data_IF_538729100118
#
_entry.id   IF_538729100118
#
_cell.length_a   1.000
_cell.length_b   1.000
_cell.length_c   1.000
_cell.angle_alpha   90.00
_cell.angle_beta   90.00
_cell.angle_gamma   90.00
#
_symmetry.space_group_name_H-M   'P 1'
#
loop_
_entity.id
_entity.type
_entity.pdbx_description
1 polymer ?
#
# COMPACT_ATOMS: atom_id res chain seq x y z
N UNK A 1 -14.76 -21.39 -16.29
CA UNK A 1 -14.52 -20.20 -16.57
C UNK A 1 -14.04 -18.98 -15.06
N UNK A 2 -12.66 -19.11 -15.35
CA UNK A 2 -12.04 -18.11 -13.79
C UNK A 2 -12.83 -16.50 -14.15
N UNK A 3 -13.08 -16.30 -12.99
CA UNK A 3 -14.04 -14.92 -12.63
C UNK A 3 -12.74 -14.82 -11.49
N UNK A 4 -12.88 -12.94 -11.23
CA UNK A 4 -11.85 -12.36 -10.59
C UNK A 4 -12.58 -11.05 -9.90
N UNK A 5 -12.79 -10.87 -8.63
CA UNK A 5 -13.42 -10.09 -7.81
C UNK A 5 -12.15 -9.36 -7.39
N UNK A 6 -12.14 -8.00 -7.71
CA UNK A 6 -11.20 -7.17 -7.65
C UNK A 6 -10.67 -6.41 -6.69
N UNK A 7 -9.66 -6.02 -6.12
CA UNK A 7 -9.63 -5.36 -4.79
C UNK A 7 -10.14 -4.08 -4.86
N UNK A 8 -10.68 -3.85 -6.37
CA UNK A 8 -11.05 -2.18 -6.36
C UNK A 8 -12.56 -2.45 -6.22
N UNK A 9 -12.99 -3.56 -6.49
CA UNK A 9 -14.51 -3.89 -6.19
C UNK A 9 -14.67 -4.17 -4.73
N UNK A 10 -14.58 -4.35 -4.18
CA UNK A 10 -14.06 -4.94 -2.52
C UNK A 10 -14.09 -2.87 -1.44
N UNK A 11 -13.41 -2.25 -1.86
CA UNK A 11 -12.82 -1.27 -1.58
C UNK A 11 -14.29 0.02 -2.20
N UNK A 12 -14.29 -0.44 -3.34
CA UNK A 12 -15.61 0.57 -3.29
C UNK A 12 -17.25 -0.02 -2.71
N UNK A 13 -17.17 -0.98 -2.56
CA UNK A 13 -18.00 -1.65 -1.17
C UNK A 13 -18.02 -1.08 -0.31
N UNK A 14 -17.19 -1.19 0.34
CA UNK A 14 -16.63 -0.63 1.74
C UNK A 14 -16.98 0.76 2.13
N UNK A 15 -16.35 1.70 0.60
CA UNK A 15 -16.41 3.25 1.21
C UNK A 15 -18.24 3.36 0.44
N UNK A 16 -18.95 2.96 0.05
CA UNK A 16 -20.48 2.56 -0.34
C UNK A 16 -21.15 2.91 1.11
N UNK A 17 -20.86 1.95 2.18
CA UNK A 17 -20.77 1.71 3.63
C UNK A 17 -20.79 3.04 3.71
N UNK A 18 -19.69 3.06 3.73
CA UNK A 18 -19.40 5.21 4.71
C UNK A 18 -20.14 5.67 4.56
N UNK A 19 -20.03 6.21 3.13
CA UNK A 19 -21.25 7.36 2.26
C UNK A 19 -22.57 7.06 2.50
N UNK A 20 -22.92 5.82 2.70
CA UNK A 20 -24.81 5.77 3.16
C UNK A 20 -24.89 6.47 4.69
N UNK A 21 -24.04 6.15 5.68
CA UNK A 21 -23.72 6.59 6.68
C UNK A 21 -23.98 8.13 6.92
N UNK A 22 -23.21 8.86 5.79
CA UNK A 22 -23.11 10.04 5.79
C UNK A 22 -23.96 10.78 4.81
N UNK A 23 -25.07 9.76 3.94
CA UNK A 23 -25.63 10.66 3.79
C UNK A 23 -25.06 11.92 1.88
N UNK A 24 -26.38 12.49 1.75
CA UNK A 24 -25.54 13.18 0.64
C UNK A 24 -24.94 14.40 1.01
N UNK A 25 -25.16 14.76 2.27
CA UNK A 25 -24.40 15.76 2.81
C UNK A 25 -24.46 15.66 4.28
N UNK A 26 -23.03 15.09 4.28
CA UNK A 26 -22.47 14.83 5.68
C UNK A 26 -22.61 16.13 6.59
N UNK A 27 -22.25 17.23 6.67
CA UNK A 27 -23.08 18.51 7.63
C UNK A 27 -24.22 18.39 7.68
N UNK A 28 -25.19 18.19 6.92
CA UNK A 28 -26.47 18.13 7.42
C UNK A 28 -27.40 17.39 8.98
N UNK A 29 -28.08 18.05 9.34
CA UNK A 29 -28.79 17.46 10.86
C UNK A 29 -29.82 16.08 10.13
N UNK A 30 -29.49 15.49 11.22
CA UNK A 30 -30.58 13.98 10.92
C UNK A 30 -31.92 14.13 10.78
N UNK A 31 -32.65 15.52 10.93
CA UNK A 31 -33.98 15.82 10.72
C UNK A 31 -33.71 16.02 9.34
N UNK A 32 -32.80 16.81 8.76
CA UNK A 32 -32.46 17.30 7.69
C UNK A 32 -32.40 16.02 6.29
N UNK A 33 -31.80 15.43 7.03
CA UNK A 33 -31.33 13.79 5.98
C UNK A 33 -32.52 12.76 6.06
N UNK A 34 -33.29 13.00 6.87
CA UNK A 34 -34.90 12.13 6.77
C UNK A 34 -34.43 11.01 6.57
N UNK A 35 -34.53 10.34 5.67
CA UNK A 35 -34.51 8.64 4.45
C UNK A 35 -33.32 8.46 3.54
N UNK A 36 -32.70 10.20 3.20
CA UNK A 36 -31.38 9.99 2.68
C UNK A 36 -30.01 9.35 3.38
N UNK A 37 -30.62 9.18 4.44
CA UNK A 37 -29.14 9.01 5.80
C UNK A 37 -29.27 7.76 6.22
N UNK A 38 -28.65 6.62 5.74
CA UNK A 38 -28.53 5.14 6.55
C UNK A 38 -28.28 5.31 7.81
N UNK A 39 -29.12 4.81 8.58
CA UNK A 39 -28.67 4.54 9.84
C UNK A 39 -28.70 3.64 10.34
N UNK A 40 -27.67 2.73 11.37
CA UNK A 40 -27.12 1.72 11.89
C UNK A 40 -26.81 1.29 13.41
N UNK A 41 -27.80 0.60 13.99
CA UNK A 41 -27.78 0.82 15.39
C UNK A 41 -27.04 -0.61 15.83
N UNK A 42 -26.15 -0.83 16.94
CA UNK A 42 -25.42 -1.67 17.11
C UNK A 42 -26.44 -1.93 18.72
N UNK A 43 -27.23 -2.97 18.97
CA UNK A 43 -27.67 -3.33 20.25
C UNK A 43 -27.06 -4.37 21.03
N UNK A 44 -27.64 -4.21 22.06
CA UNK A 44 -27.47 -5.56 23.37
C UNK A 44 -28.46 -6.26 23.92
N UNK A 45 -28.74 -7.24 24.12
CA UNK A 45 -29.92 -8.11 25.02
C UNK A 45 -29.98 -9.31 25.30
N UNK A 46 -31.03 -10.19 25.23
CA UNK A 46 -31.14 -11.41 25.94
C UNK A 46 -30.60 -11.45 27.21
N UNK A 47 -31.29 -11.04 28.34
CA UNK A 47 -30.68 -11.40 29.61
C UNK A 47 -30.97 -12.60 30.73
N UNK A 48 -31.57 -13.12 30.00
CA UNK A 48 -31.94 -14.62 30.28
C UNK A 48 -30.59 -15.55 30.24
N UNK A 49 -30.66 -16.83 30.92
CA UNK A 49 -29.44 -18.09 31.01
C UNK A 49 -29.98 -18.80 30.04
N UNK A 50 -28.50 -18.94 29.43
CA UNK A 50 -28.66 -20.00 28.09
C UNK A 50 -28.63 -21.52 29.16
N UNK A 51 -28.93 -22.44 28.32
CA UNK A 51 -28.55 -23.85 29.25
C UNK A 51 -27.51 -24.45 29.56
N UNK A 52 -26.83 -23.38 28.65
CA UNK A 52 -25.23 -23.98 28.89
C UNK A 52 -23.87 -22.68 28.56
N UNK A 53 -23.91 -22.01 29.67
CA UNK A 53 -22.71 -20.25 29.39
C UNK A 53 -21.72 -20.68 28.91
N UNK A 54 -21.27 -21.76 28.94
CA UNK A 54 -19.60 -21.63 28.44
C UNK A 54 -20.18 -22.43 26.79
N UNK A 55 -20.95 -22.69 26.56
CA UNK A 55 -21.37 -22.66 25.14
C UNK A 55 -23.12 -22.13 24.58
N UNK A 56 -23.12 -20.69 24.39
CA UNK A 56 -24.06 -20.53 23.90
C UNK A 56 -24.57 -21.24 22.48
N UNK A 57 -25.71 -21.39 22.83
CA UNK A 57 -26.38 -22.09 20.92
C UNK A 57 -26.29 -21.14 19.76
N UNK A 58 -25.66 -21.46 18.91
CA UNK A 58 -25.46 -21.13 17.34
C UNK A 58 -26.41 -20.22 17.41
N UNK A 59 -26.38 -19.07 16.79
CA UNK A 59 -27.21 -17.74 15.96
C UNK A 59 -27.61 -18.62 14.68
N UNK A 60 -28.81 -18.44 14.23
CA UNK A 60 -29.63 -18.97 13.45
C UNK A 60 -30.43 -17.66 12.73
N UNK A 61 -29.45 -17.87 11.40
CA UNK A 61 -30.68 -16.96 10.45
C UNK A 61 -31.95 -17.05 9.85
N UNK A 62 -33.14 -16.66 10.43
CA UNK A 62 -34.14 -16.93 10.54
C UNK A 62 -35.72 -16.10 10.70
N UNK A 63 -36.32 -15.70 10.32
CA UNK A 63 -37.71 -14.53 10.55
C UNK A 63 -37.91 -15.07 12.31
N UNK A 64 -37.74 -16.44 12.80
CA UNK A 64 -38.45 -16.16 14.04
C UNK A 64 -37.13 -16.15 14.99
N UNK A 65 -35.78 -16.09 14.97
CA UNK A 65 -34.70 -15.52 15.62
C UNK A 65 -35.11 -13.80 15.27
N UNK A 66 -35.11 -13.86 14.12
CA UNK A 66 -34.68 -12.39 14.01
C UNK A 66 -36.38 -11.63 15.04
N UNK A 67 -37.23 -12.22 14.91
CA UNK A 67 -38.32 -11.75 15.90
C UNK A 67 -37.66 -11.58 17.28
N UNK A 68 -37.47 -12.94 17.56
CA UNK A 68 -37.01 -13.20 19.40
C UNK A 68 -35.45 -12.39 19.19
N UNK A 69 -35.01 -11.82 18.41
CA UNK A 69 -33.83 -10.98 19.04
C UNK A 69 -33.80 -9.82 19.21
N UNK A 70 -35.07 -9.10 18.43
CA UNK A 70 -36.08 -7.87 18.57
C UNK A 70 -36.83 -7.61 20.27
N UNK A 71 -37.60 -9.02 20.40
CA UNK A 71 -38.09 -8.75 21.82
C UNK A 71 -36.78 -9.14 23.11
N UNK A 72 -35.82 -9.48 22.82
CA UNK A 72 -35.12 -9.63 23.72
C UNK A 72 -33.76 -8.59 23.66
N UNK A 73 -34.15 -7.14 23.12
CA UNK A 73 -33.29 -5.95 22.62
C UNK A 73 -33.95 -5.23 24.49
N UNK A 74 -32.10 -4.70 24.70
CA UNK A 74 -32.38 -4.39 26.35
C UNK A 74 -32.07 -2.64 25.58
N UNK A 75 -30.90 -2.33 25.14
CA UNK A 75 -30.32 -1.01 24.31
C UNK A 75 -29.80 -1.33 23.02
N UNK A 76 -30.09 -0.27 22.43
CA UNK A 76 -29.31 0.52 21.19
C UNK A 76 -28.42 1.78 21.04
N UNK A 77 -27.17 1.35 20.41
CA UNK A 77 -26.26 2.45 20.20
C UNK A 77 -26.08 3.13 18.92
N UNK A 78 -26.65 3.98 18.28
CA UNK A 78 -26.38 4.66 16.92
C UNK A 78 -24.97 4.41 16.68
N UNK A 79 -24.48 3.78 15.81
CA UNK A 79 -23.07 4.18 15.22
C UNK A 79 -23.05 5.29 14.47
N UNK A 80 -22.51 6.21 14.12
CA UNK A 80 -22.63 7.76 13.51
C UNK A 80 -21.59 7.81 12.16
N UNK A 81 -21.41 8.20 11.15
CA UNK A 81 -20.14 8.18 10.59
C UNK A 81 -19.40 8.72 10.78
N UNK A 82 -19.09 9.33 11.74
CA UNK A 82 -17.55 10.07 12.81
C UNK A 82 -17.40 8.78 13.62
N UNK A 83 -17.92 7.52 13.64
CA UNK A 83 -17.41 6.20 14.46
C UNK A 83 -17.14 5.13 13.37
N UNK A 84 -16.73 5.74 12.03
CA UNK A 84 -17.00 4.91 11.05
C UNK A 84 -15.52 5.27 10.34
N UNK A 85 -14.54 4.79 9.87
CA UNK A 85 -13.33 4.88 9.34
C UNK A 85 -12.88 4.10 8.06
N UNK A 86 -11.94 4.05 6.96
CA UNK A 86 -11.88 2.59 6.73
C UNK A 86 -10.19 2.62 7.18
N UNK A 87 -10.03 1.53 7.56
CA UNK A 87 -8.71 0.69 7.61
C UNK A 87 -7.86 -0.25 6.56
N UNK A 88 -6.98 -0.17 7.52
CA UNK A 88 -5.53 -0.97 6.46
C UNK A 88 -5.32 -2.44 7.48
N UNK A 89 -4.79 -2.72 7.06
CA UNK A 89 -3.28 -3.23 7.93
C UNK A 89 -2.45 -2.78 8.74
N UNK A 90 -2.30 -2.17 9.85
CA UNK A 90 -1.03 -2.21 10.18
C UNK A 90 0.29 -2.36 10.29
N UNK A 91 0.97 -1.50 9.78
CA UNK A 91 2.29 -2.01 9.68
C UNK A 91 3.31 -1.00 10.43
N UNK A 92 4.21 -1.23 11.76
CA UNK A 92 4.96 -0.38 12.05
C UNK A 92 6.46 -0.24 11.94
N UNK A 93 7.02 0.78 11.67
CA UNK A 93 8.40 1.03 11.26
C UNK A 93 9.31 -0.07 12.40
N UNK A 94 9.61 -0.91 12.37
CA UNK A 94 10.78 -1.11 13.36
C UNK A 94 11.90 -1.24 13.45
N UNK A 95 12.88 -0.56 14.91
CA UNK A 95 13.74 -0.23 14.48
C UNK A 95 15.10 -1.37 14.56
N UNK A 96 16.15 -1.56 14.36
CA UNK A 96 17.14 -2.43 14.58
C UNK A 96 16.92 -3.22 15.29
N UNK A 97 17.24 -2.05 16.48
CA UNK A 97 17.53 -2.89 18.04
C UNK A 97 16.10 -4.04 18.22
N UNK A 98 15.02 -3.43 17.79
CA UNK A 98 13.53 -4.27 18.41
C UNK A 98 13.55 -5.90 17.19
N UNK A 99 14.61 -5.44 16.06
CA UNK A 99 14.50 -6.80 15.43
C UNK A 99 15.36 -8.25 16.02
N UNK A 100 15.34 -9.10 16.11
CA UNK A 100 16.24 -10.53 15.98
C UNK A 100 17.59 -10.40 15.37
N UNK A 101 18.26 -10.11 15.88
CA UNK A 101 19.66 -10.07 15.71
C UNK A 101 20.20 -8.50 14.98
N UNK A 102 19.05 -7.57 15.06
CA UNK A 102 20.04 -6.10 15.37
C UNK A 102 20.29 -5.85 13.48
N UNK A 103 19.33 -6.70 13.16
CA UNK A 103 20.09 -5.99 11.29
C UNK A 103 18.55 -4.81 10.32
N UNK A 104 17.29 -4.64 11.01
CA UNK A 104 16.33 -4.19 10.76
C UNK A 104 15.48 -5.50 9.86
N UNK A 105 14.62 -4.64 9.62
CA UNK A 105 12.90 -5.11 9.08
C UNK A 105 13.52 -5.05 8.08
N UNK A 106 12.90 -6.35 6.63
CA UNK A 106 13.10 -5.96 5.07
C UNK A 106 11.41 -5.77 4.78
N UNK A 107 10.87 -4.71 4.05
CA UNK A 107 10.21 -3.95 3.94
C UNK A 107 9.74 -3.99 2.44
N UNK A 108 8.64 -4.62 1.71
CA UNK A 108 8.26 -4.38 0.69
C UNK A 108 8.82 -3.41 -0.15
N UNK A 109 8.95 -3.15 -1.34
CA UNK A 109 8.75 -2.21 -2.26
C UNK A 109 7.44 -1.87 -2.89
N UNK A 110 6.70 -0.89 -3.06
CA UNK A 110 5.77 -0.92 -4.27
C UNK A 110 6.22 -1.82 -5.45
N UNK A 111 5.63 -2.47 -6.26
CA UNK A 111 5.07 -2.86 -7.33
C UNK A 111 4.00 -3.21 -8.03
N UNK A 112 3.70 -2.78 -9.16
CA UNK A 112 2.56 -2.95 -9.71
C UNK A 112 2.11 -4.50 -10.39
N UNK A 113 3.25 -5.37 -10.00
CA UNK A 113 3.21 -6.61 -11.30
C UNK A 113 3.27 -7.78 -10.47
N UNK A 114 2.96 -7.64 -9.03
CA UNK A 114 2.80 -8.79 -8.47
C UNK A 114 1.90 -9.89 -8.68
N UNK A 115 3.02 -10.83 -8.75
CA UNK A 115 2.22 -12.22 -8.80
C UNK A 115 2.80 -13.33 -8.67
N UNK A 116 2.20 -15.02 -9.01
CA UNK A 116 2.39 -15.82 -7.90
C UNK A 116 4.65 -16.19 -8.50
N UNK A 117 4.80 -15.57 -9.96
CA UNK A 117 6.52 -15.77 -10.49
C UNK A 117 6.67 -14.63 -9.68
N UNK A 118 6.41 -13.34 -9.31
CA UNK A 118 7.25 -12.27 -8.89
C UNK A 118 6.50 -11.77 -7.76
N UNK A 119 7.14 -12.29 -6.86
CA UNK A 119 6.69 -12.59 -5.50
C UNK A 119 7.01 -11.08 -4.65
N UNK A 120 6.88 -10.59 -3.54
CA UNK A 120 7.72 -9.54 -2.59
C UNK A 120 8.41 -10.21 -1.69
N UNK A 121 9.25 -9.33 -1.42
CA UNK A 121 10.36 -9.51 0.16
C UNK A 121 9.43 -10.66 0.68
N UNK A 122 8.30 -10.09 1.63
CA UNK A 122 7.35 -11.20 2.20
C UNK A 122 7.27 -12.30 2.07
N UNK A 123 7.13 -12.68 0.50
CA UNK A 123 6.31 -13.65 -0.23
C UNK A 123 5.33 -13.54 -0.45
N UNK A 124 4.58 -12.18 -0.25
CA UNK A 124 3.33 -12.00 -1.07
C UNK A 124 3.66 -11.68 -2.28
N UNK A 125 2.25 -12.58 -2.75
CA UNK A 125 1.78 -12.68 -4.68
C UNK A 125 0.93 -11.45 -4.88
N UNK A 126 0.31 -10.76 -3.82
CA UNK A 126 -0.58 -9.22 -4.61
C UNK A 126 -0.07 -8.37 -3.83
N UNK A 127 -0.09 -6.97 -4.40
CA UNK A 127 0.13 -5.86 -3.76
C UNK A 127 -0.58 -5.30 -2.29
N UNK A 128 -1.65 -5.88 -1.97
CA UNK A 128 -2.85 -5.92 -0.60
C UNK A 128 -1.81 -6.64 0.58
N UNK A 129 -1.21 -8.22 0.09
CA UNK A 129 -0.69 -8.57 1.41
C UNK A 129 0.58 -8.32 1.65
N UNK A 130 1.17 -7.41 0.58
CA UNK A 130 3.09 -6.92 1.18
C UNK A 130 2.94 -5.50 2.05
N UNK A 131 3.86 -5.97 2.77
CA UNK A 131 4.58 -5.19 3.21
C UNK A 131 4.86 -3.80 3.02
N UNK A 132 4.60 -3.20 2.22
CA UNK A 132 5.18 -2.14 1.52
C UNK A 132 4.62 -0.21 1.45
N UNK A 133 4.14 -0.39 3.13
CA UNK A 133 4.30 0.65 3.87
C UNK A 133 4.27 0.57 5.14
N UNK A 134 4.73 2.06 5.69
CA UNK A 134 4.59 1.81 7.05
C UNK A 134 4.19 2.90 7.94
N UNK A 135 4.00 2.75 9.11
CA UNK A 135 3.68 4.18 10.32
C UNK A 135 5.05 4.20 10.59
N UNK A 136 5.04 5.44 10.74
CA UNK A 136 6.71 5.96 11.86
C UNK A 136 6.16 6.49 13.13
N UNK A 137 7.19 6.65 14.40
CA UNK A 137 7.03 7.15 15.67
C UNK A 137 6.22 8.46 15.91
N UNK A 138 6.29 9.27 14.68
CA UNK A 138 5.18 10.27 14.43
C UNK A 138 3.49 9.98 13.97
N UNK A 139 3.51 8.62 13.71
CA UNK A 139 2.14 8.29 13.11
C UNK A 139 2.51 8.80 11.40
N UNK A 140 3.16 9.30 11.05
CA UNK A 140 3.28 9.23 9.11
C UNK A 140 3.43 8.20 8.83
N UNK A 141 2.28 7.95 7.53
CA UNK A 141 2.65 6.81 6.98
C UNK A 141 3.25 7.02 5.67
N UNK A 142 3.75 6.30 5.20
CA UNK A 142 5.12 5.95 4.01
C UNK A 142 4.99 4.58 3.02
N UNK A 143 4.79 5.08 1.67
CA UNK A 143 5.22 3.78 1.26
C UNK A 143 6.08 3.60 0.48
N UNK A 144 6.64 2.42 1.00
CA UNK A 144 7.89 2.07 0.37
C UNK A 144 8.45 2.22 -0.93
N UNK A 145 9.22 2.83 -2.36
CA UNK A 145 9.32 2.88 -3.53
C UNK A 145 10.38 2.18 -3.52
N UNK A 146 11.37 2.10 -2.99
CA UNK A 146 12.48 1.08 -3.15
C UNK A 146 13.06 0.54 -2.44
N UNK A 147 13.47 -0.55 -1.89
CA UNK A 147 13.79 -1.76 -0.94
C UNK A 147 15.18 -2.11 -0.76
N UNK A 148 15.85 -1.61 -1.89
CA UNK A 148 17.43 -1.83 -1.68
C UNK A 148 17.57 -3.05 -2.92
N UNK A 149 16.54 -3.62 -3.20
CA UNK A 149 16.43 -4.84 -4.30
C UNK A 149 17.42 -4.89 -5.37
N UNK A 150 18.89 -5.72 -5.40
CA UNK A 150 19.41 -5.47 -6.74
C UNK A 150 19.81 -7.13 -6.97
N UNK A 151 20.64 -7.18 -7.59
CA UNK A 151 21.22 -8.68 -8.27
C UNK A 151 21.55 -9.41 -7.30
N UNK A 152 22.34 -8.72 -6.42
CA UNK A 152 23.05 -9.20 -4.73
C UNK A 152 22.30 -9.70 -3.76
N UNK A 153 21.49 -8.93 -4.01
CA UNK A 153 20.00 -8.33 -2.84
C UNK A 153 18.71 -8.94 -3.31
N UNK A 154 18.06 -9.86 -4.00
CA UNK A 154 16.58 -10.35 -4.70
C UNK A 154 15.35 -9.42 -4.01
N UNK A 155 15.80 -9.95 -2.97
CA UNK A 155 14.86 -10.29 -1.69
C UNK A 155 14.60 -8.42 -0.88
N UNK A 156 15.69 -7.58 -1.50
CA UNK A 156 15.90 -6.25 -0.55
C UNK A 156 16.65 -6.23 0.25
N UNK A 157 17.09 -5.23 0.96
CA UNK A 157 17.92 -4.68 2.35
C UNK A 157 17.15 -4.81 3.42
N UNK A 158 17.38 -5.10 4.76
CA UNK A 158 16.81 -5.01 5.88
C UNK A 158 17.31 -3.32 5.77
N UNK A 159 15.83 -2.39 6.31
CA UNK A 159 15.73 -1.06 6.59
C UNK A 159 15.90 -0.61 7.55
N UNK A 160 17.53 0.18 8.00
CA UNK A 160 18.36 0.68 9.41
C UNK A 160 17.60 2.28 9.88
N UNK A 161 16.99 2.98 8.95
CA UNK A 161 16.79 4.74 9.13
C UNK A 161 15.23 4.64 8.99
N UNK A 162 14.84 5.25 9.72
CA UNK A 162 13.27 5.85 9.73
C UNK A 162 12.83 6.56 8.83
N UNK A 163 12.01 6.54 7.96
CA UNK A 163 11.54 7.59 7.40
C UNK A 163 11.15 8.93 7.84
N UNK A 164 11.19 9.63 7.71
CA UNK A 164 11.08 11.27 8.70
C UNK A 164 10.72 12.11 7.42
N UNK A 165 9.37 13.19 7.59
CA UNK A 165 9.69 14.61 6.65
C UNK A 165 8.25 14.38 6.00
N UNK A 166 7.63 15.32 5.56
CA UNK A 166 6.06 15.41 5.01
C UNK A 166 5.74 15.87 3.73
N UNK A 167 7.63 15.78 3.18
CA UNK A 167 7.35 16.56 1.14
C UNK A 167 6.43 15.67 0.67
N UNK A 168 6.25 15.90 -0.29
CA UNK A 168 5.79 14.94 -1.78
C UNK A 168 6.36 14.14 -2.38
N UNK A 169 7.58 15.02 -2.14
CA UNK A 169 8.85 14.40 -3.32
C UNK A 169 9.19 13.02 -2.08
N UNK A 170 9.49 12.12 -3.23
CA UNK A 170 10.83 10.59 -2.30
C UNK A 170 11.84 10.99 -1.70
N UNK A 171 11.67 10.41 -0.75
CA UNK A 171 13.10 10.91 0.64
C UNK A 171 13.62 9.59 0.14
N UNK A 172 15.06 9.93 0.11
CA UNK A 172 15.90 8.45 0.21
C UNK A 172 16.57 8.40 1.91
N UNK A 173 16.50 7.42 2.68
CA UNK A 173 17.48 7.08 3.33
C UNK A 173 18.48 6.32 3.86
N UNK A 174 19.78 6.67 4.63
CA UNK A 174 20.89 6.40 4.66
C UNK A 174 20.95 5.08 4.18
N UNK A 175 20.03 4.21 4.33
CA UNK A 175 20.01 2.51 4.18
C UNK A 175 19.91 2.41 3.00
N UNK A 176 19.49 3.57 1.70
CA UNK A 176 19.27 3.25 0.42
C UNK A 176 17.59 2.78 0.41
N UNK A 177 17.17 3.06 0.93
CA UNK A 177 15.47 3.03 1.03
C UNK A 177 15.01 4.09 0.50
N UNK A 178 14.25 4.34 -0.24
CA UNK A 178 12.97 5.31 -0.53
C UNK A 178 11.93 5.53 -0.16
N UNK A 179 11.09 6.14 0.27
CA UNK A 179 10.17 6.54 0.95
C UNK A 179 9.36 7.88 0.45
N UNK A 180 8.11 7.48 -0.21
CA UNK A 180 6.87 8.53 0.02
C UNK A 180 6.28 8.80 0.82
N UNK A 181 6.10 9.80 1.50
CA UNK A 181 5.05 10.32 2.15
C UNK A 181 4.16 10.62 1.80
N UNK A 182 2.95 9.56 2.60
CA UNK A 182 1.27 9.56 1.87
C UNK A 182 0.47 10.41 3.18
N UNK A 183 0.03 10.33 4.16
CA UNK A 183 -0.56 11.30 5.23
C UNK A 183 0.54 11.00 6.57
N UNK A 184 -0.64 11.97 7.30
CA UNK A 184 -0.05 11.99 8.75
C UNK A 184 -1.51 11.49 9.61
N UNK A 185 -1.29 10.56 10.40
CA UNK A 185 -2.57 10.10 11.00
C UNK A 185 -2.68 11.42 12.34
N UNK A 186 -3.69 12.04 12.26
CA UNK A 186 -4.71 12.85 13.76
C UNK A 186 -4.53 12.19 15.05
N UNK A 187 -4.06 12.49 15.72
CA UNK A 187 -3.74 11.94 16.87
C UNK A 187 -5.01 11.65 17.61
N UNK A 188 -6.53 12.25 17.69
CA UNK A 188 -7.44 11.79 17.77
C UNK A 188 -7.95 10.89 17.05
N UNK A 189 -7.82 10.44 16.02
CA UNK A 189 -7.84 9.01 15.14
C UNK A 189 -7.43 8.14 15.68
N UNK A 190 -6.04 8.56 16.64
CA UNK A 190 -5.25 6.81 16.42
C UNK A 190 -5.99 6.33 18.32
N UNK A 191 -6.48 7.41 18.47
CA UNK A 191 -6.92 6.96 20.27
C UNK A 191 -8.26 6.61 19.40
N UNK A 192 -9.06 6.74 18.96
CA UNK A 192 -10.42 5.70 18.25
C UNK A 192 -10.05 4.53 17.25
N UNK A 193 -9.31 4.93 16.32
CA UNK A 193 -9.37 3.80 15.69
C UNK A 193 -8.37 3.01 15.13
N UNK A 194 -6.77 3.25 15.76
CA UNK A 194 -5.58 2.39 16.35
C UNK A 194 -6.03 1.20 16.93
N UNK A 195 -5.28 0.00 15.95
CA UNK A 195 -5.28 -1.57 17.32
C UNK A 195 -3.98 -2.13 16.81
N UNK A 196 -3.62 -2.81 17.39
CA UNK A 196 -2.49 -3.98 17.45
C UNK A 196 -2.62 -4.45 15.55
N UNK A 197 -3.40 -4.98 15.15
CA UNK A 197 -3.76 -5.21 13.57
C UNK A 197 -4.26 -4.09 12.83
N UNK A 198 -4.76 -3.06 12.62
CA UNK A 198 -5.41 -2.09 11.80
C UNK A 198 -4.95 -0.74 12.24
N UNK A 199 -5.11 0.21 10.66
CA UNK A 199 -4.93 2.00 11.35
C UNK A 199 -5.86 2.22 10.08
N UNK A 200 -6.48 3.53 10.54
CA UNK A 200 -6.94 4.00 10.01
C UNK A 200 -6.32 4.95 8.28
N UNK A 201 -6.61 5.32 6.75
CA UNK A 201 -6.92 5.61 5.64
C UNK A 201 -7.04 6.49 6.05
N UNK A 202 -6.51 7.64 5.25
CA UNK A 202 -6.66 9.05 4.93
C UNK A 202 -6.19 9.74 3.30
N UNK A 203 -6.85 10.68 2.91
CA UNK A 203 -5.96 10.98 1.84
C UNK A 203 -5.34 12.61 1.94
N UNK A 204 -4.42 12.49 1.59
CA UNK A 204 -3.29 14.25 1.85
C UNK A 204 -3.84 14.75 0.31
N UNK A 205 -4.55 15.69 0.64
CA UNK A 205 -4.50 16.32 -1.16
C UNK A 205 -3.35 17.19 -1.67
N UNK A 206 -2.72 17.60 -0.88
CA UNK A 206 -1.06 17.78 -1.45
C UNK A 206 -0.48 16.94 -2.14
N UNK A 207 -0.32 15.49 -1.60
CA UNK A 207 0.62 13.86 -2.13
C UNK A 207 -0.46 13.87 -2.89
N UNK A 208 -1.71 13.89 -3.48
CA UNK A 208 -2.85 13.71 -4.54
C UNK A 208 -2.67 14.17 -5.42
N UNK A 209 -2.40 15.45 -5.19
CA UNK A 209 -2.05 16.72 -6.25
C UNK A 209 -1.06 16.71 -7.45
N UNK A 210 0.23 16.36 -6.66
CA UNK A 210 1.70 15.94 -7.00
C UNK A 210 1.77 14.87 -7.61
N UNK A 211 1.01 14.05 -7.31
CA UNK A 211 0.92 12.81 -7.99
C UNK A 211 0.84 12.94 -9.45
N UNK A 212 1.96 12.43 -10.27
CA UNK A 212 1.48 12.39 -12.05
C UNK A 212 1.22 10.89 -12.25
N UNK A 213 0.27 10.99 -13.41
CA UNK A 213 -0.64 10.11 -13.31
C UNK A 213 0.71 8.93 -14.33
N UNK A 214 0.73 7.76 -14.13
CA UNK A 214 1.72 7.12 -14.99
C UNK A 214 3.09 7.25 -14.76
N UNK A 215 3.64 8.08 -13.68
CA UNK A 215 5.09 8.37 -13.49
C UNK A 215 5.93 7.28 -12.87
N UNK A 216 7.00 7.34 -14.21
CA UNK A 216 8.22 5.75 -13.25
C UNK A 216 8.75 6.35 -12.21
N UNK A 217 8.62 5.86 -10.90
CA UNK A 217 9.51 6.20 -9.58
C UNK A 217 10.65 5.09 -9.62
N UNK A 218 10.51 4.17 -10.47
CA UNK A 218 11.55 3.08 -9.82
C UNK A 218 11.61 2.24 -10.82
N UNK A 219 12.95 1.74 -11.32
CA UNK A 219 13.27 0.90 -11.68
C UNK A 219 14.17 -0.09 -11.21
N UNK A 220 14.40 -1.27 -11.15
CA UNK A 220 15.17 -2.41 -10.81
C UNK A 220 15.90 -3.42 -12.13
N UNK A 221 17.21 -3.49 -11.15
CA UNK A 221 17.96 -4.09 -12.27
C UNK A 221 17.84 -5.82 -11.87
N UNK A 222 17.17 -7.06 -12.46
CA UNK A 222 16.94 -8.18 -12.32
C UNK A 222 18.33 -9.16 -12.62
N UNK A 223 18.60 -8.85 -13.44
CA UNK A 223 20.04 -9.27 -14.22
C UNK A 223 20.94 -8.31 -14.52
N UNK A 224 22.07 -8.27 -13.86
CA UNK A 224 23.09 -7.20 -14.42
C UNK A 224 23.79 -7.30 -15.83
N UNK A 225 23.58 -8.75 -16.16
CA UNK A 225 24.08 -9.16 -17.51
C UNK A 225 25.50 -9.30 -17.40
N UNK A 226 26.43 -9.48 -18.76
CA UNK A 226 27.58 -9.51 -18.85
C UNK A 226 27.86 -9.01 -20.00
N UNK A 227 29.35 -8.46 -20.33
CA UNK A 227 30.14 -8.30 -21.82
C UNK A 227 29.86 -6.95 -22.18
N UNK A 228 29.03 -5.96 -21.65
CA UNK A 228 28.96 -4.43 -21.75
C UNK A 228 30.21 -4.00 -21.91
N UNK A 229 29.94 -2.57 -22.10
CA UNK A 229 31.16 -1.71 -22.18
C UNK A 229 30.70 -0.96 -21.13
N UNK A 230 32.16 -0.27 -20.34
CA UNK A 230 31.81 0.09 -19.44
C UNK A 230 31.50 1.58 -19.17
N UNK A 231 30.54 2.63 -18.72
CA UNK A 231 30.18 3.82 -19.03
C UNK A 231 29.01 4.08 -18.23
N UNK A 232 28.70 5.25 -18.08
CA UNK A 232 27.37 5.81 -18.10
C UNK A 232 26.85 6.01 -19.34
N UNK A 233 25.38 6.21 -19.46
CA UNK A 233 24.38 5.53 -20.54
C UNK A 233 22.94 6.85 -19.85
N UNK A 234 23.78 7.79 -19.94
CA UNK A 234 22.59 8.76 -19.76
C UNK A 234 21.38 8.61 -20.68
N UNK A 235 20.13 9.31 -20.36
CA UNK A 235 18.94 9.78 -21.13
C UNK A 235 18.60 8.38 -22.05
N UNK A 236 18.44 6.93 -21.37
CA UNK A 236 18.12 5.97 -21.70
C UNK A 236 16.83 6.24 -22.01
N UNK A 237 15.91 5.96 -22.82
CA UNK A 237 14.42 6.15 -23.15
C UNK A 237 13.56 5.18 -21.98
N UNK A 238 12.51 5.18 -21.71
CA UNK A 238 12.06 4.26 -21.09
C UNK A 238 10.53 3.66 -22.36
N UNK A 239 10.64 3.01 -23.05
CA UNK A 239 9.84 2.31 -23.81
C UNK A 239 8.59 1.79 -23.77
N UNK A 240 7.36 2.50 -23.80
CA UNK A 240 5.92 2.01 -23.28
C UNK A 240 5.15 2.56 -24.35
N UNK A 241 3.97 2.81 -23.49
CA UNK A 241 2.85 4.12 -23.81
C UNK A 241 2.68 5.28 -23.39
N UNK A 242 3.46 5.24 -22.53
CA UNK A 242 3.55 6.82 -22.24
C UNK A 242 5.13 7.57 -22.60
N UNK A 243 5.04 8.87 -21.87
CA UNK A 243 5.65 10.04 -22.51
C UNK A 243 7.15 10.43 -21.60
N UNK A 244 8.18 11.02 -22.06
CA UNK A 244 9.11 11.93 -21.55
C UNK A 244 9.72 10.80 -20.43
N UNK A 245 9.71 9.00 -20.09
CA UNK A 245 10.30 8.39 -19.43
C UNK A 245 11.44 8.36 -19.84
N UNK A 246 12.59 8.60 -18.91
CA UNK A 246 14.26 8.30 -18.77
C UNK A 246 14.94 7.80 -17.51
N UNK A 247 15.85 6.99 -18.00
CA UNK A 247 17.04 6.60 -17.17
C UNK A 247 18.41 6.82 -17.08
N UNK A 248 19.00 7.03 -16.18
CA UNK A 248 20.53 7.00 -16.79
C UNK A 248 21.07 5.33 -15.98
N UNK A 249 22.15 4.31 -16.58
CA UNK A 249 22.70 3.28 -16.50
C UNK A 249 23.83 3.58 -16.60
N UNK A 250 24.26 3.00 -15.30
CA UNK A 250 26.08 2.62 -14.70
C UNK A 250 26.38 1.34 -15.73
N UNK A 251 27.35 1.43 -16.02
CA UNK A 251 27.89 -0.18 -16.59
C UNK A 251 29.31 -0.20 -15.30
N UNK A 252 30.06 -1.30 -14.76
CA UNK A 252 31.23 -1.48 -14.87
C UNK A 252 31.57 -2.91 -14.77
N UNK A 253 33.28 -3.18 -15.19
CA UNK A 253 32.98 -4.53 -15.11
C UNK A 253 32.45 -5.42 -15.65
N UNK A 254 32.17 -4.51 -17.03
CA UNK A 254 30.86 -5.34 -18.06
C UNK A 254 29.69 -5.69 -17.84
N UNK A 255 29.09 -5.17 -16.04
CA UNK A 255 28.39 -5.67 -15.80
C UNK A 255 27.09 -4.21 -15.62
N UNK A 256 25.96 -4.32 -15.51
CA UNK A 256 25.09 -3.24 -14.98
C UNK A 256 24.98 -3.08 -13.52
N UNK A 257 25.84 -1.77 -12.93
CA UNK A 257 25.62 -1.86 -11.43
C UNK A 257 25.03 -0.95 -10.91
N UNK A 258 24.38 -0.03 -11.48
CA UNK A 258 23.06 0.89 -11.27
C UNK A 258 22.27 1.65 -12.44
N UNK A 259 21.16 1.50 -11.91
CA UNK A 259 19.59 2.03 -13.46
C UNK A 259 19.26 2.96 -12.46
N UNK A 260 19.02 4.03 -12.79
CA UNK A 260 18.90 5.58 -11.38
C UNK A 260 17.46 6.34 -12.87
N UNK A 261 15.88 6.59 -12.08
CA UNK A 261 15.39 7.16 -13.15
C UNK A 261 15.83 8.94 -12.94
N UNK A 262 15.73 9.14 -14.34
CA UNK A 262 16.75 10.89 -14.63
C UNK A 262 14.93 11.42 -14.59
N UNK A 263 13.89 11.11 -15.23
CA UNK A 263 13.24 11.82 -15.59
C UNK A 263 11.82 10.68 -15.65
N UNK A 264 10.69 10.48 -14.43
CA UNK A 264 9.66 9.44 -14.60
C UNK A 264 8.55 9.43 -15.67
N UNK A 265 8.56 10.72 -16.44
CA UNK A 265 7.68 10.61 -17.18
C UNK A 265 5.88 10.53 -17.34
N UNK A 266 4.97 10.55 -18.21
CA UNK A 266 3.62 10.53 -17.62
C UNK A 266 3.04 9.41 -18.58
N UNK A 267 2.41 9.36 -17.90
CA UNK A 267 0.52 8.57 -18.82
C UNK A 267 1.24 6.66 -19.07
N UNK A 268 2.22 6.47 -18.37
CA UNK A 268 2.82 4.86 -18.61
C UNK A 268 1.94 4.02 -17.83
N UNK A 269 1.53 2.84 -18.61
CA UNK A 269 0.50 1.83 -17.94
C UNK A 269 1.56 0.22 -18.13
N UNK A 270 2.11 0.36 -19.20
CA UNK A 270 3.70 -0.41 -18.97
C UNK A 270 4.79 0.01 -19.51
N UNK A 271 6.03 -0.08 -18.94
CA UNK A 271 7.25 0.10 -19.04
C UNK A 271 8.33 -0.61 -19.52
N UNK A 272 9.31 -1.10 -20.39
CA UNK A 272 10.56 -1.55 -20.85
C UNK A 272 11.65 -0.80 -21.23
N UNK A 273 12.55 -1.05 -20.21
CA UNK A 273 14.00 -0.68 -20.87
C UNK A 273 14.78 -1.74 -21.99
N UNK A 274 15.36 -1.40 -23.17
CA UNK A 274 15.69 -2.44 -24.00
C UNK A 274 17.28 -2.08 -23.55
N UNK A 275 17.66 -2.73 -22.86
CA UNK A 275 19.26 -2.51 -22.27
C UNK A 275 20.22 -3.08 -23.69
N UNK A 276 20.23 -4.00 -24.38
CA UNK A 276 21.01 -4.34 -26.19
C UNK A 276 20.49 -3.66 -26.62
N UNK A 277 19.77 -2.54 -27.02
CA UNK A 277 19.23 -1.03 -27.68
C UNK A 277 20.17 0.02 -27.55
N UNK A 278 20.74 0.22 -26.20
CA UNK A 278 21.29 0.94 -25.65
C UNK A 278 22.34 1.49 -26.70
N UNK A 279 22.75 3.17 -27.03
CA UNK A 279 23.49 3.49 -28.15
C UNK A 279 24.85 3.03 -27.65
N UNK A 280 26.11 2.39 -28.40
CA UNK A 280 27.25 2.54 -27.50
C UNK A 280 27.64 1.04 -26.28
N UNK A 281 26.21 0.56 -25.90
CA UNK A 281 26.29 -0.08 -24.74
C UNK A 281 27.52 -1.52 -25.00
N UNK A 282 27.71 -1.73 -26.50
CA UNK A 282 28.18 -2.62 -27.05
C UNK A 282 27.62 -4.18 -26.91
N UNK A 283 28.15 -5.30 -27.11
CA UNK A 283 27.56 -6.69 -27.47
C UNK A 283 27.19 -7.44 -25.90
N UNK A 284 27.06 -6.82 -24.63
CA UNK A 284 26.70 -7.79 -23.97
C UNK A 284 25.51 -8.13 -23.60
N UNK A 285 25.11 -9.00 -23.40
CA UNK A 285 24.40 -10.22 -23.02
C UNK A 285 23.51 -10.38 -21.61
N UNK A 286 22.27 -10.41 -21.31
CA UNK A 286 21.84 -11.00 -20.24
C UNK A 286 20.90 -9.79 -19.34
N UNK A 287 21.68 -8.52 -19.45
CA UNK A 287 20.99 -7.35 -18.56
C UNK A 287 19.36 -7.05 -18.97
N UNK A 288 19.19 -7.48 -17.61
CA UNK A 288 17.34 -6.70 -17.63
C UNK A 288 17.10 -6.02 -15.97
N UNK A 289 16.81 -4.65 -16.71
CA UNK A 289 15.88 -3.42 -16.29
C UNK A 289 14.48 -3.52 -16.30
N UNK A 290 13.68 -3.96 -15.33
CA UNK A 290 12.17 -4.22 -15.19
C UNK A 290 12.00 -2.49 -14.41
N UNK A 291 10.93 -1.85 -15.08
CA UNK A 291 10.40 -0.68 -14.85
C UNK A 291 9.36 -1.07 -14.29
N UNK A 292 8.96 -0.49 -12.24
CA UNK A 292 8.20 -0.50 -11.94
C UNK A 292 7.48 0.74 -11.40
#
# INVERSE_FOLDING_TARGET
MAALLTDQFRIFSALKFIKALEGPDATQSDTAAGATRDRVYLFIGRPQSWDNENSPPQAVDSFSEFSGSYDDMISLKRVLASDTVQVSRRIDWVSPEQTTGGLGFTYDMYRHDYSPSKTAASGATKLYDSDFYVVNSQYQVYKCIYNGTSPSDPNGKPSTVEPTGTSTSIVTTGDGYRWKYMYTIPVASVLKFFSNDYMPVFTNDAVKTNAVEGEVDTVVINAAGTGYNNGTYDNVSINGDGTGGRVSIVVDGGKIISATVTSGGTGYTFGKISVDNITGIGTGQGGQVDVI
#
